data_IF_572870557944
#
_entry.id   IF_572870557944
#
_cell.length_a   1.000
_cell.length_b   1.000
_cell.length_c   1.000
_cell.angle_alpha   90.00
_cell.angle_beta   90.00
_cell.angle_gamma   90.00
#
_symmetry.space_group_name_H-M   'P 1'
#
loop_
_entity.id
_entity.type
_entity.pdbx_description
1 polymer ?
#
# COMPACT_ATOMS: atom_id res chain seq x y z
N UNK A 1 -46.90 -50.82 -82.37
CA UNK A 1 -46.01 -51.47 -81.69
C UNK A 1 -45.32 -50.85 -80.53
N UNK A 2 -45.52 -50.79 -79.41
CA UNK A 2 -45.34 -50.12 -78.13
C UNK A 2 -44.25 -49.81 -77.94
N UNK A 3 -44.02 -48.37 -77.61
CA UNK A 3 -42.46 -47.85 -77.20
C UNK A 3 -43.28 -46.74 -75.97
N UNK A 4 -42.93 -47.08 -74.76
CA UNK A 4 -43.26 -46.20 -73.35
C UNK A 4 -42.09 -45.09 -73.29
N UNK A 5 -42.20 -44.05 -73.69
CA UNK A 5 -40.93 -43.03 -73.00
C UNK A 5 -41.93 -42.45 -71.60
N UNK A 6 -40.82 -42.51 -70.34
CA UNK A 6 -41.75 -42.09 -69.55
C UNK A 6 -40.50 -40.13 -69.51
N UNK A 7 -41.05 -39.23 -69.30
CA UNK A 7 -40.44 -38.21 -69.03
C UNK A 7 -40.68 -37.37 -67.74
N UNK A 8 -39.93 -37.51 -66.70
CA UNK A 8 -40.20 -37.12 -65.71
C UNK A 8 -40.02 -35.65 -65.60
N UNK A 9 -41.14 -34.82 -65.80
CA UNK A 9 -41.42 -33.58 -65.68
C UNK A 9 -40.80 -33.15 -63.91
N UNK A 10 -39.60 -33.05 -63.88
CA UNK A 10 -39.16 -32.65 -62.74
C UNK A 10 -37.63 -31.27 -63.18
N UNK A 11 -38.34 -30.27 -63.31
CA UNK A 11 -37.44 -28.89 -63.46
C UNK A 11 -38.59 -27.73 -63.91
N UNK A 12 -39.22 -27.11 -62.59
CA UNK A 12 -38.83 -25.48 -62.35
C UNK A 12 -38.61 -25.52 -60.79
N UNK A 13 -39.05 -26.32 -59.62
CA UNK A 13 -39.11 -26.27 -58.47
C UNK A 13 -37.31 -25.77 -58.27
N UNK A 14 -36.32 -26.93 -58.39
CA UNK A 14 -35.29 -26.58 -57.73
C UNK A 14 -34.82 -25.02 -58.37
N UNK A 15 -34.83 -24.16 -59.22
CA UNK A 15 -34.70 -23.52 -59.59
C UNK A 15 -34.66 -21.93 -58.86
N UNK A 16 -36.17 -22.40 -58.87
CA UNK A 16 -36.98 -21.20 -58.14
C UNK A 16 -36.22 -21.33 -56.35
N UNK A 17 -35.91 -22.38 -55.96
CA UNK A 17 -35.84 -22.81 -54.50
C UNK A 17 -34.47 -21.70 -53.89
N UNK A 18 -33.53 -22.37 -55.37
CA UNK A 18 -31.77 -21.67 -55.37
C UNK A 18 -31.93 -20.38 -55.26
N UNK A 19 -32.81 -19.78 -56.48
CA UNK A 19 -32.90 -17.97 -56.67
C UNK A 19 -33.12 -17.46 -54.96
N UNK A 20 -34.40 -18.35 -54.10
CA UNK A 20 -34.62 -17.78 -53.02
C UNK A 20 -33.61 -18.14 -51.96
N UNK A 21 -32.91 -18.85 -52.13
CA UNK A 21 -31.57 -19.13 -51.20
C UNK A 21 -30.46 -18.34 -51.40
N UNK A 22 -30.00 -17.29 -52.73
CA UNK A 22 -29.00 -16.66 -53.08
C UNK A 22 -29.69 -14.80 -52.66
N UNK A 23 -31.11 -15.03 -52.36
CA UNK A 23 -31.64 -13.68 -51.86
C UNK A 23 -32.26 -13.35 -51.09
N UNK A 24 -31.72 -14.42 -50.04
CA UNK A 24 -31.63 -14.73 -48.64
C UNK A 24 -30.40 -14.91 -48.04
N UNK A 25 -28.89 -13.93 -48.58
CA UNK A 25 -28.21 -13.28 -48.16
C UNK A 25 -27.92 -12.47 -46.74
N UNK A 26 -27.96 -13.12 -45.76
CA UNK A 26 -28.17 -12.45 -44.29
C UNK A 26 -27.23 -11.55 -44.51
N UNK A 27 -27.64 -10.28 -44.55
CA UNK A 27 -26.92 -9.08 -44.15
C UNK A 27 -25.91 -9.34 -42.96
N UNK A 28 -25.13 -9.93 -42.55
CA UNK A 28 -24.36 -9.43 -41.66
C UNK A 28 -23.86 -8.32 -41.86
N UNK A 29 -24.70 -7.49 -41.07
CA UNK A 29 -24.17 -6.15 -40.36
C UNK A 29 -23.27 -6.33 -39.60
N UNK A 30 -21.88 -6.22 -40.27
CA UNK A 30 -20.80 -5.64 -39.32
C UNK A 30 -20.96 -4.15 -38.27
N UNK A 31 -21.28 -4.70 -37.33
CA UNK A 31 -21.40 -3.49 -36.76
C UNK A 31 -20.19 -2.54 -36.55
N UNK A 32 -20.46 -1.26 -36.43
CA UNK A 32 -19.34 -0.50 -36.71
C UNK A 32 -19.19 0.96 -35.56
N UNK A 33 -17.35 0.86 -35.23
CA UNK A 33 -17.20 1.72 -33.95
C UNK A 33 -16.22 2.57 -34.33
N UNK A 34 -16.14 3.83 -33.99
CA UNK A 34 -14.87 4.72 -33.85
C UNK A 34 -14.95 5.67 -33.23
N UNK A 35 -13.88 5.67 -32.68
CA UNK A 35 -13.65 6.39 -30.93
C UNK A 35 -12.46 7.48 -31.63
N UNK A 36 -11.88 8.82 -31.44
CA UNK A 36 -11.54 10.37 -31.26
C UNK A 36 -10.97 10.15 -30.03
N UNK A 37 -9.61 10.57 -29.33
CA UNK A 37 -9.37 10.77 -28.34
C UNK A 37 -9.13 13.00 -28.56
N UNK A 38 -9.93 13.30 -27.38
CA UNK A 38 -10.16 14.50 -27.22
C UNK A 38 -9.34 15.16 -26.91
N UNK A 39 -8.14 14.90 -26.05
CA UNK A 39 -6.98 15.17 -25.11
C UNK A 39 -5.80 14.78 -25.42
N UNK A 40 -4.66 15.57 -25.39
CA UNK A 40 -3.50 14.78 -25.27
C UNK A 40 -3.18 14.17 -24.02
N UNK A 41 -1.67 13.85 -23.72
CA UNK A 41 -1.10 13.09 -22.76
C UNK A 41 -1.48 14.03 -20.91
N UNK A 42 -2.14 12.84 -20.06
CA UNK A 42 -2.34 13.14 -19.13
C UNK A 42 -1.24 12.89 -18.33
N UNK A 43 -0.78 13.99 -16.89
CA UNK A 43 -0.16 14.11 -16.28
C UNK A 43 -0.58 14.23 -14.89
N UNK A 44 0.00 12.89 -13.43
CA UNK A 44 -0.58 12.94 -12.53
C UNK A 44 0.83 13.02 -11.14
N UNK A 45 0.24 14.20 -10.60
CA UNK A 45 1.39 14.41 -9.71
C UNK A 45 1.46 14.26 -8.75
N UNK A 46 1.99 13.32 -7.92
CA UNK A 46 2.06 12.87 -6.45
C UNK A 46 2.85 13.92 -5.34
N UNK A 47 2.77 15.08 -5.74
CA UNK A 47 3.73 15.66 -4.85
C UNK A 47 4.93 15.14 -4.05
N UNK A 48 5.40 15.48 -3.29
CA UNK A 48 6.31 14.96 -1.74
C UNK A 48 5.54 13.69 -1.19
N UNK A 49 5.70 12.56 -1.05
CA UNK A 49 4.88 11.21 -0.29
C UNK A 49 6.19 11.21 0.58
N UNK A 50 5.95 11.49 1.96
CA UNK A 50 6.38 10.69 3.07
C UNK A 50 6.16 9.56 3.25
N UNK A 51 7.12 8.53 3.80
CA UNK A 51 6.93 7.49 4.07
C UNK A 51 8.02 6.56 5.21
N UNK A 52 7.52 6.34 6.28
CA UNK A 52 8.69 6.38 7.49
C UNK A 52 9.28 4.74 7.07
N UNK A 53 10.55 4.69 7.19
CA UNK A 53 11.69 4.06 7.47
C UNK A 53 11.28 2.68 7.81
N UNK A 54 10.18 2.09 8.79
CA UNK A 54 10.17 0.67 9.09
C UNK A 54 8.62 0.49 8.90
N UNK A 55 8.04 1.34 7.55
CA UNK A 55 6.79 0.82 7.39
C UNK A 55 7.17 0.09 6.64
N UNK A 56 5.61 -0.79 6.79
CA UNK A 56 5.58 -2.61 6.66
C UNK A 56 5.43 -2.94 5.03
N UNK A 57 5.47 -3.56 4.59
CA UNK A 57 5.50 -4.14 3.25
C UNK A 57 3.90 -4.45 3.47
N UNK A 58 3.07 -3.70 2.20
CA UNK A 58 1.37 -4.31 2.45
C UNK A 58 1.08 -2.46 2.61
N UNK A 59 1.71 -1.80 3.39
CA UNK A 59 1.26 -0.98 3.85
C UNK A 59 0.89 0.31 2.63
N UNK A 60 -0.63 0.92 2.22
CA UNK A 60 -0.95 1.79 1.74
C UNK A 60 -0.43 3.28 2.53
N UNK A 61 0.46 4.20 1.68
CA UNK A 61 0.74 5.27 2.08
C UNK A 61 0.15 6.44 1.57
N UNK A 62 -0.26 6.45 0.43
CA UNK A 62 -1.46 7.35 0.23
C UNK A 62 -2.78 7.38 0.14
N UNK A 63 -3.19 8.03 0.44
CA UNK A 63 -4.88 8.05 -0.26
C UNK A 63 -5.09 8.02 -2.00
N UNK A 64 -6.17 8.07 -2.42
CA UNK A 64 -5.77 8.30 -3.64
C UNK A 64 -5.20 9.33 -4.47
N UNK A 65 -4.66 9.53 -5.11
CA UNK A 65 -3.95 10.80 -5.57
C UNK A 65 -4.51 10.74 -6.93
N UNK A 66 -5.10 11.85 -7.52
CA UNK A 66 -5.95 11.91 -8.71
C UNK A 66 -5.58 13.01 -9.64
N UNK A 67 -5.51 12.43 -11.28
CA UNK A 67 -5.08 13.32 -11.95
C UNK A 67 -5.77 14.36 -12.27
N UNK A 68 -5.57 15.82 -12.95
CA UNK A 68 -6.63 16.44 -13.11
C UNK A 68 -7.68 16.05 -14.12
N UNK A 69 -9.18 16.23 -13.94
CA UNK A 69 -10.02 15.90 -14.70
C UNK A 69 -10.05 16.20 -15.58
N UNK A 70 -9.97 15.61 -16.89
CA UNK A 70 -10.54 15.70 -18.65
C UNK A 70 -12.11 15.55 -18.79
N UNK A 71 -12.71 16.77 -18.77
CA UNK A 71 -13.81 16.76 -19.25
C UNK A 71 -14.64 15.90 -20.20
N UNK A 72 -13.87 16.13 -21.22
CA UNK A 72 -14.09 14.79 -22.43
C UNK A 72 -12.97 14.33 -22.91
N UNK A 73 -12.45 13.25 -22.78
CA UNK A 73 -12.06 12.36 -22.88
C UNK A 73 -11.97 11.89 -24.55
N UNK A 74 -12.77 11.17 -24.65
CA UNK A 74 -13.08 10.52 -26.18
C UNK A 74 -14.50 10.32 -26.11
N UNK A 75 -14.76 11.03 -27.98
CA UNK A 75 -15.91 10.85 -28.53
C UNK A 75 -15.86 9.72 -29.25
N UNK A 76 -17.42 8.75 -29.38
CA UNK A 76 -17.13 7.50 -30.11
C UNK A 76 -18.92 7.54 -31.01
N UNK A 77 -18.51 6.93 -32.16
CA UNK A 77 -19.75 7.03 -32.96
C UNK A 77 -19.37 5.37 -33.09
N UNK A 78 -20.69 4.54 -32.54
CA UNK A 78 -21.15 3.27 -32.43
C UNK A 78 -22.33 2.97 -33.75
N UNK A 79 -22.19 2.06 -33.66
CA UNK A 79 -23.76 1.63 -34.75
C UNK A 79 -23.42 -0.02 -34.31
N UNK A 80 -24.66 -0.66 -34.26
CA UNK A 80 -24.89 -1.89 -33.82
C UNK A 80 -23.83 -2.50 -33.16
N UNK A 81 -23.06 -1.97 -32.23
CA UNK A 81 -22.00 -2.53 -31.36
C UNK A 81 -21.96 -1.50 -29.76
N UNK A 82 -20.62 -1.65 -29.66
CA UNK A 82 -20.94 -1.17 -28.03
C UNK A 82 -19.36 -0.50 -27.46
N UNK A 83 -18.89 0.29 -26.48
CA UNK A 83 -17.80 0.73 -26.18
C UNK A 83 -17.71 0.54 -24.81
N UNK A 84 -16.98 0.70 -23.91
CA UNK A 84 -16.38 1.01 -22.42
C UNK A 84 -14.80 1.45 -22.46
N UNK A 85 -14.63 2.58 -21.64
CA UNK A 85 -13.39 3.09 -21.08
C UNK A 85 -13.14 2.29 -20.66
N UNK A 86 -11.34 2.15 -20.55
CA UNK A 86 -10.45 1.11 -20.07
C UNK A 86 -9.14 1.95 -19.39
N UNK A 87 -8.74 1.36 -18.70
CA UNK A 87 -7.21 1.69 -18.44
C UNK A 87 -6.38 0.14 -18.22
N UNK A 88 -5.30 0.60 -19.14
CA UNK A 88 -4.13 -0.80 -19.47
C UNK A 88 -2.65 0.15 -18.27
N UNK A 89 -1.78 -1.22 -17.89
CA UNK A 89 -0.89 -0.57 -17.35
C UNK A 89 0.34 -1.61 -18.06
N UNK A 90 1.64 -1.10 -18.65
CA UNK A 90 2.33 -1.99 -19.27
C UNK A 90 3.38 -2.27 -18.17
N UNK A 91 3.32 -1.86 -17.00
CA UNK A 91 4.61 -2.02 -15.83
C UNK A 91 4.34 -3.23 -15.39
N UNK A 92 6.04 -3.38 -15.16
CA UNK A 92 6.43 -4.80 -14.27
C UNK A 92 5.17 -5.19 -12.90
N UNK A 93 4.25 -5.95 -12.98
CA UNK A 93 3.92 -6.34 -11.65
C UNK A 93 4.79 -6.85 -10.48
N UNK A 94 4.77 -5.79 -9.22
CA UNK A 94 5.07 -6.51 -8.09
C UNK A 94 4.25 -8.09 -7.81
N UNK A 95 5.13 -8.76 -6.82
CA UNK A 95 5.04 -10.11 -6.73
C UNK A 95 4.06 -9.96 -5.68
N UNK A 96 3.88 -8.48 -4.71
CA UNK A 96 2.88 -8.20 -3.63
C UNK A 96 1.56 -7.74 -4.45
N UNK A 97 0.74 -8.37 -3.52
CA UNK A 97 -0.91 -7.75 -4.03
C UNK A 97 -1.24 -6.70 -2.89
N UNK A 98 -2.08 -6.48 -3.31
CA UNK A 98 -3.02 -5.48 -2.02
C UNK A 98 -4.43 -5.26 -2.13
N UNK A 99 -5.51 -6.06 -1.49
CA UNK A 99 -6.67 -5.98 -1.45
C UNK A 99 -7.43 -6.87 -2.32
N UNK A 100 -6.71 -7.62 -3.20
CA UNK A 100 -7.00 -8.38 -4.65
C UNK A 100 -7.06 -7.14 -5.76
N UNK A 101 -5.91 -6.70 -5.51
CA UNK A 101 -5.73 -5.52 -6.71
C UNK A 101 -4.50 -5.60 -6.96
N UNK A 102 -3.94 -5.16 -8.22
CA UNK A 102 -2.36 -5.57 -8.80
C UNK A 102 -1.41 -4.10 -8.56
N UNK A 103 -0.62 -4.55 -7.92
CA UNK A 103 0.79 -3.59 -7.61
C UNK A 103 1.66 -3.52 -8.51
N UNK A 104 1.97 -2.52 -9.38
CA UNK A 104 2.86 -2.14 -9.99
C UNK A 104 4.29 -1.44 -9.52
N UNK A 105 5.35 -2.03 -9.83
CA UNK A 105 6.78 -1.47 -9.55
C UNK A 105 6.76 -0.13 -10.08
N UNK A 106 7.38 0.79 -9.25
CA UNK A 106 7.46 1.89 -9.49
C UNK A 106 9.28 2.39 -9.75
N UNK A 107 9.82 3.27 -10.10
CA UNK A 107 11.04 3.50 -10.27
C UNK A 107 11.98 3.88 -9.02
N UNK A 108 10.87 4.33 -7.82
CA UNK A 108 11.87 4.00 -6.58
C UNK A 108 11.49 2.38 -5.49
N UNK A 109 12.61 2.16 -5.28
CA UNK A 109 12.38 0.71 -4.67
C UNK A 109 12.43 0.48 -3.50
N UNK A 110 11.15 -0.36 -3.26
CA UNK A 110 10.40 -0.59 -2.19
C UNK A 110 9.02 0.25 -2.13
N UNK A 111 8.77 1.26 -3.31
CA UNK A 111 7.19 1.43 -3.57
C UNK A 111 7.42 0.68 -4.47
N UNK A 112 5.35 0.28 -4.63
CA UNK A 112 4.97 -0.32 -5.31
C UNK A 112 3.40 1.00 -5.79
N UNK A 113 2.56 1.01 -7.10
CA UNK A 113 1.70 1.55 -7.75
C UNK A 113 0.30 1.02 -7.73
N UNK A 114 -0.66 1.32 -7.09
CA UNK A 114 -2.14 0.69 -7.98
C UNK A 114 -2.40 1.54 -8.60
N UNK A 115 -3.29 1.08 -9.17
CA UNK A 115 -3.55 2.30 -10.78
C UNK A 115 -4.96 2.38 -10.78
N UNK A 116 -5.94 3.09 -10.82
CA UNK A 116 -7.47 2.93 -11.27
C UNK A 116 -7.58 4.48 -11.92
N UNK A 117 -8.84 4.62 -12.49
CA UNK A 117 -9.33 5.64 -12.92
C UNK A 117 -11.10 5.55 -13.01
N UNK A 118 -11.44 6.52 -13.02
CA UNK A 118 -12.41 7.27 -12.86
C UNK A 118 -13.58 7.72 -14.57
N UNK A 119 -14.10 7.39 -14.97
CA UNK A 119 -15.07 8.29 -16.07
C UNK A 119 -16.41 7.87 -16.07
N UNK A 120 -17.36 8.94 -17.08
CA UNK A 120 -18.68 9.51 -16.93
C UNK A 120 -18.94 8.80 -18.32
N UNK A 121 -19.55 8.05 -18.82
CA UNK A 121 -20.57 7.94 -19.66
C UNK A 121 -22.03 7.55 -19.68
N UNK A 122 -22.76 8.44 -20.31
CA UNK A 122 -24.35 8.01 -20.46
C UNK A 122 -24.85 8.38 -18.96
N UNK A 123 -24.21 9.84 -18.04
CA UNK A 123 -24.65 10.14 -16.73
C UNK A 123 -24.25 9.01 -15.62
N UNK A 124 -23.49 7.68 -16.40
CA UNK A 124 -23.31 6.66 -15.26
C UNK A 124 -21.81 7.23 -14.96
N UNK A 125 -21.48 7.02 -13.68
CA UNK A 125 -20.06 7.56 -13.40
C UNK A 125 -19.45 6.51 -12.95
N UNK A 126 -18.24 6.13 -13.15
CA UNK A 126 -17.88 4.58 -12.27
C UNK A 126 -16.51 4.57 -12.52
N UNK A 127 -16.10 3.71 -11.38
CA UNK A 127 -14.69 3.81 -11.17
C UNK A 127 -14.15 2.35 -11.19
N UNK A 128 -12.59 2.22 -11.86
CA UNK A 128 -12.07 0.66 -11.41
C UNK A 128 -10.94 0.34 -10.85
N UNK A 129 -10.43 0.05 -10.47
CA UNK A 129 -8.76 -0.11 -10.17
C UNK A 129 -8.63 -1.46 -10.64
N UNK A 130 -7.18 -1.47 -11.36
CA UNK A 130 -6.77 -2.83 -11.98
C UNK A 130 -6.24 -3.85 -11.01
N UNK A 131 -7.02 -5.02 -11.43
CA UNK A 131 -7.05 -6.08 -10.64
C UNK A 131 -6.16 -7.26 -11.24
N UNK A 132 -6.19 -8.16 -10.18
CA UNK A 132 -5.38 -9.40 -10.47
C UNK A 132 -5.66 -10.14 -12.22
N UNK A 133 -6.56 -9.90 -13.33
CA UNK A 133 -6.80 -10.65 -13.87
C UNK A 133 -5.83 -10.49 -15.14
N UNK A 134 -5.58 -12.17 -15.39
CA UNK A 134 -4.80 -12.51 -16.53
C UNK A 134 -4.92 -11.99 -17.62
N UNK A 135 -3.54 -11.56 -18.29
CA UNK A 135 -3.23 -11.39 -19.56
C UNK A 135 -2.02 -12.42 -19.35
N UNK A 136 -1.64 -13.80 -20.17
CA UNK A 136 -0.74 -14.40 -20.55
C UNK A 136 0.15 -13.79 -21.46
N UNK A 137 0.22 -12.53 -22.38
CA UNK A 137 0.85 -12.44 -22.74
C UNK A 137 0.62 -10.75 -23.07
N UNK A 138 -0.07 -9.91 -22.07
CA UNK A 138 -1.09 -8.20 -22.35
C UNK A 138 -0.54 -7.57 -21.67
N UNK A 139 -0.60 -6.31 -21.50
CA UNK A 139 -0.83 -5.09 -20.97
C UNK A 139 -2.09 -5.43 -19.55
N UNK A 140 -2.12 -5.49 -18.50
CA UNK A 140 -2.59 -5.29 -17.17
C UNK A 140 -3.80 -4.31 -17.39
N UNK A 141 -4.90 -4.71 -17.82
CA UNK A 141 -6.27 -3.62 -17.92
C UNK A 141 -7.34 -3.52 -16.83
N UNK A 142 -8.01 -3.10 -16.83
CA UNK A 142 -9.53 -2.61 -16.41
C UNK A 142 -10.49 -2.11 -16.92
N UNK A 143 -12.31 -2.16 -17.09
CA UNK A 143 -12.59 -1.02 -18.14
C UNK A 143 -13.52 -1.03 -16.93
N UNK A 144 -14.38 0.54 -16.61
CA UNK A 144 -15.37 0.98 -16.58
C UNK A 144 -16.79 0.23 -17.15
N UNK A 145 -18.25 1.00 -16.64
CA UNK A 145 -19.23 0.60 -17.46
C UNK A 145 -19.32 1.26 -19.20
N UNK A 146 -19.46 -0.15 -19.41
CA UNK A 146 -19.63 0.22 -21.38
C UNK A 146 -21.24 -0.03 -21.54
N UNK A 147 -21.70 1.01 -22.65
CA UNK A 147 -22.31 0.99 -23.23
C UNK A 147 -22.89 0.32 -24.99
N UNK A 148 -23.78 -0.53 -24.90
CA UNK A 148 -23.99 -1.58 -26.31
C UNK A 148 -25.60 -0.57 -26.91
N UNK A 149 -25.49 -0.20 -27.76
CA UNK A 149 -26.72 0.07 -28.82
C UNK A 149 -27.09 -0.64 -30.26
N UNK A 150 -28.42 -0.88 -30.09
CA UNK A 150 -28.79 -1.75 -31.45
C UNK A 150 -29.09 -0.56 -32.69
N UNK A 151 -28.32 0.67 -32.37
CA UNK A 151 -28.26 1.33 -33.94
C UNK A 151 -27.68 2.82 -33.55
N UNK A 152 -27.53 3.46 -34.38
CA UNK A 152 -26.28 4.87 -34.55
C UNK A 152 -26.33 5.36 -33.34
N UNK A 153 -25.31 5.57 -32.71
CA UNK A 153 -25.56 6.68 -31.62
C UNK A 153 -24.09 7.40 -31.29
N UNK A 154 -23.67 8.83 -31.08
CA UNK A 154 -22.44 9.23 -30.35
C UNK A 154 -22.49 9.08 -28.80
N UNK A 155 -21.64 8.90 -27.77
CA UNK A 155 -21.22 8.61 -26.87
C UNK A 155 -19.76 9.32 -26.50
N UNK A 156 -19.90 10.41 -25.32
CA UNK A 156 -18.70 11.15 -25.09
C UNK A 156 -18.42 10.37 -23.99
N UNK A 157 -17.38 10.28 -23.47
CA UNK A 157 -16.71 9.39 -22.08
C UNK A 157 -16.00 10.72 -21.56
N UNK A 158 -16.35 11.12 -20.09
CA UNK A 158 -16.26 12.84 -19.73
C UNK A 158 -16.10 12.14 -18.55
N UNK A 159 -15.64 13.16 -17.89
CA UNK A 159 -14.99 12.79 -16.30
C UNK A 159 -13.85 12.01 -15.79
N UNK A 160 -13.21 12.20 -17.14
CA UNK A 160 -12.24 11.35 -16.97
C UNK A 160 -10.63 11.41 -15.79
N UNK A 161 -10.69 10.79 -14.78
CA UNK A 161 -9.39 11.14 -14.29
C UNK A 161 -8.64 9.91 -13.95
N UNK A 162 -7.69 9.66 -13.90
CA UNK A 162 -6.72 8.36 -12.93
C UNK A 162 -6.50 9.02 -12.11
N UNK A 163 -6.49 7.68 -10.91
CA UNK A 163 -6.16 7.71 -9.40
C UNK A 163 -4.97 6.51 -9.32
N UNK A 164 -4.06 6.80 -8.30
CA UNK A 164 -3.12 5.84 -7.76
C UNK A 164 -3.07 6.13 -6.01
N UNK A 165 -2.60 4.86 -5.89
CA UNK A 165 -2.15 4.74 -4.34
C UNK A 165 -1.09 3.65 -4.41
N UNK A 166 0.29 4.77 -3.43
CA UNK A 166 1.29 4.18 -3.49
C UNK A 166 1.24 2.48 -2.22
N UNK A 167 2.22 1.69 -2.31
CA UNK A 167 2.10 0.70 -1.31
C UNK A 167 3.78 0.60 -1.27
N UNK A 168 4.04 -0.01 0.08
CA UNK A 168 5.36 -0.32 0.21
C UNK A 168 5.37 -2.24 -0.02
N UNK A 169 6.30 -1.61 -1.04
CA UNK A 169 6.64 -3.29 -1.39
C UNK A 169 7.99 -3.81 -0.19
N UNK A 170 8.64 -3.47 -0.54
CA UNK A 170 10.03 -4.02 0.43
C UNK A 170 10.64 -2.70 1.30
N UNK A 171 11.49 -2.59 1.79
CA UNK A 171 12.15 -1.74 2.59
C UNK A 171 12.08 0.07 1.67
N UNK A 172 11.52 0.53 2.08
CA UNK A 172 11.42 1.84 1.32
C UNK A 172 12.70 2.76 1.26
N UNK A 173 12.86 3.14 0.16
CA UNK A 173 13.85 4.31 -0.83
C UNK A 173 13.32 5.78 -0.45
N UNK A 174 14.33 7.00 -0.87
CA UNK A 174 13.86 8.09 -0.89
C UNK A 174 13.99 7.80 -2.56
N UNK A 175 13.36 8.56 -3.38
CA UNK A 175 13.71 8.64 -4.70
C UNK A 175 12.64 9.71 -5.93
N UNK A 176 12.70 9.68 -6.94
CA UNK A 176 11.90 10.45 -8.05
C UNK A 176 11.03 9.57 -8.24
N UNK A 177 9.38 9.52 -8.25
CA UNK A 177 8.58 9.01 -9.24
C UNK A 177 8.20 9.59 -10.52
N UNK A 178 8.96 9.01 -11.57
CA UNK A 178 8.66 9.87 -13.29
C UNK A 178 8.45 8.41 -14.45
N UNK A 179 7.86 9.11 -15.14
CA UNK A 179 7.53 7.92 -16.29
C UNK A 179 6.60 7.58 -16.74
N UNK A 180 6.18 6.31 -17.57
CA UNK A 180 5.29 5.94 -18.12
C UNK A 180 4.47 5.01 -16.69
N UNK A 181 3.06 5.62 -16.42
CA UNK A 181 2.22 4.97 -15.64
C UNK A 181 1.36 4.17 -16.36
N UNK A 182 0.36 4.49 -17.21
CA UNK A 182 -0.86 3.94 -17.87
C UNK A 182 -1.23 4.40 -19.23
N UNK A 183 -2.02 3.42 -19.87
CA UNK A 183 -2.82 4.34 -21.29
C UNK A 183 -4.36 4.38 -20.74
N UNK A 184 -5.38 5.39 -20.73
CA UNK A 184 -6.95 5.30 -20.86
C UNK A 184 -6.79 4.77 -22.28
N UNK A 185 -7.84 4.36 -22.49
CA UNK A 185 -8.69 3.88 -23.71
C UNK A 185 -9.69 3.91 -23.99
N UNK A 186 -10.85 2.98 -25.17
CA UNK A 186 -11.91 2.47 -25.43
C UNK A 186 -11.72 1.18 -26.19
N UNK A 187 -12.54 0.06 -25.34
CA UNK A 187 -12.29 -0.69 -26.27
C UNK A 187 -14.23 -1.07 -26.66
N UNK A 188 -14.29 -2.23 -27.70
CA UNK A 188 -15.48 -2.69 -27.97
C UNK A 188 -16.16 -3.13 -26.80
N UNK A 189 -17.00 -3.47 -26.92
CA UNK A 189 -17.90 -4.00 -26.03
C UNK A 189 -17.96 -5.30 -26.29
N UNK A 190 -17.76 -6.32 -27.26
CA UNK A 190 -18.27 -7.24 -28.14
C UNK A 190 -18.60 -9.14 -27.03
N UNK A 191 -19.05 -9.73 -27.75
CA UNK A 191 -19.51 -10.98 -27.06
C UNK A 191 -18.00 -12.11 -27.17
N UNK A 192 -17.09 -11.26 -27.78
CA UNK A 192 -15.82 -11.85 -27.08
C UNK A 192 -14.87 -10.26 -27.80
N UNK A 193 -14.96 -9.85 -26.12
CA UNK A 193 -13.73 -8.88 -25.77
C UNK A 193 -12.52 -8.98 -26.70
N UNK A 194 -12.46 -8.40 -27.96
CA UNK A 194 -11.42 -8.98 -28.88
C UNK A 194 -10.03 -7.94 -28.52
N UNK A 195 -10.28 -7.37 -27.55
CA UNK A 195 -8.80 -6.22 -27.06
C UNK A 195 -8.83 -5.47 -27.84
N UNK A 196 -9.74 -5.12 -29.42
CA UNK A 196 -8.87 -4.25 -29.91
C UNK A 196 -8.93 -2.82 -29.57
N UNK A 197 -8.02 -1.98 -29.12
CA UNK A 197 -8.34 -0.97 -28.49
C UNK A 197 -8.13 -0.12 -29.25
N UNK A 198 -8.63 1.45 -29.78
CA UNK A 198 -9.41 2.41 -30.03
C UNK A 198 -8.56 3.33 -28.87
N UNK A 199 -8.16 4.44 -29.43
CA UNK A 199 -6.90 5.64 -29.49
C UNK A 199 -6.76 5.74 -28.21
N UNK A 200 -5.83 6.04 -27.53
CA UNK A 200 -5.11 5.93 -26.01
C UNK A 200 -4.76 7.41 -25.66
N UNK A 201 -4.84 7.58 -24.62
CA UNK A 201 -4.32 8.63 -24.36
C UNK A 201 -3.23 7.95 -22.99
N UNK A 202 -1.92 8.67 -23.39
CA UNK A 202 -0.95 7.86 -22.81
C UNK A 202 -1.04 8.81 -21.08
N UNK A 203 -0.83 7.91 -20.13
CA UNK A 203 -0.38 8.72 -18.48
C UNK A 203 0.71 8.81 -18.17
N UNK A 204 1.17 9.81 -17.54
CA UNK A 204 2.45 9.72 -16.52
C UNK A 204 2.42 10.19 -15.41
N UNK A 205 3.58 9.72 -14.80
CA UNK A 205 3.36 10.39 -13.24
C UNK A 205 4.62 10.68 -13.05
N UNK A 206 4.61 11.89 -12.04
CA UNK A 206 5.49 12.72 -11.44
C UNK A 206 5.56 12.86 -10.05
N UNK A 207 6.55 12.83 -9.04
CA UNK A 207 6.75 13.21 -7.90
C UNK A 207 7.71 12.69 -7.20
N UNK A 208 7.62 13.16 -6.14
CA UNK A 208 8.94 12.37 -5.22
C UNK A 208 8.52 11.63 -3.96
N UNK A 209 9.44 10.27 -3.52
CA UNK A 209 9.52 9.63 -2.42
C UNK A 209 10.33 10.23 -1.41
N UNK A 210 10.07 10.60 -0.15
CA UNK A 210 11.37 10.86 0.55
C UNK A 210 11.39 10.16 1.99
N UNK A 211 11.43 9.13 2.12
CA UNK A 211 12.08 8.04 3.79
C UNK A 211 12.52 8.77 4.43
N UNK A 212 11.88 8.92 5.66
CA UNK A 212 12.47 9.72 6.53
C UNK A 212 12.70 9.01 7.88
N UNK A 213 14.03 9.02 8.73
CA UNK A 213 14.47 8.29 9.95
C UNK A 213 15.21 9.29 10.73
N UNK A 214 15.44 8.65 11.78
CA UNK A 214 16.58 9.11 12.61
C UNK A 214 17.91 8.85 12.74
N UNK A 215 18.79 9.19 12.80
CA UNK A 215 20.32 8.06 13.28
C UNK A 215 20.42 8.88 14.60
N UNK A 216 20.74 7.72 15.65
CA UNK A 216 20.99 7.36 17.07
C UNK A 216 22.75 8.80 16.96
N UNK A 217 22.30 9.39 18.18
CA UNK A 217 23.71 10.32 18.79
C UNK A 217 24.39 9.74 19.95
N UNK A 218 23.48 9.07 20.64
CA UNK A 218 23.60 8.39 21.68
C UNK A 218 23.39 6.91 21.85
N UNK A 219 24.46 6.33 21.13
CA UNK A 219 24.33 4.70 20.58
C UNK A 219 24.35 4.04 22.16
N UNK A 220 24.88 4.79 23.15
CA UNK A 220 24.90 3.71 24.45
C UNK A 220 24.67 4.85 25.74
N UNK A 221 23.48 4.29 26.54
CA UNK A 221 22.86 4.61 27.50
C UNK A 221 23.71 4.21 29.34
N UNK A 222 24.64 4.89 30.02
CA UNK A 222 24.69 4.55 31.15
C UNK A 222 24.00 4.82 32.30
N UNK A 223 23.42 4.72 33.05
CA UNK A 223 22.46 5.14 34.14
C UNK A 223 23.25 4.72 35.60
N UNK A 224 24.07 5.41 35.90
CA UNK A 224 24.44 4.93 37.61
C UNK A 224 23.91 5.80 38.40
N UNK A 225 22.59 4.82 39.11
CA UNK A 225 22.04 4.67 40.27
C UNK A 225 22.90 4.79 41.19
N UNK A 226 23.33 3.88 41.67
CA UNK A 226 24.85 4.35 42.65
C UNK A 226 24.17 3.08 43.70
N UNK A 227 24.43 3.51 44.59
CA UNK A 227 25.02 2.56 46.05
C UNK A 227 23.29 3.18 47.20
N UNK A 228 22.35 2.23 47.08
CA UNK A 228 21.36 2.88 48.00
C UNK A 228 21.44 1.60 48.81
N UNK A 229 20.63 2.44 50.15
CA UNK A 229 20.75 1.40 51.53
C UNK A 229 19.54 0.38 51.52
N UNK A 230 19.79 -1.06 52.15
CA UNK A 230 18.99 -1.46 51.69
C UNK A 230 17.79 -1.40 52.88
N UNK A 231 17.97 -0.17 54.11
CA UNK A 231 16.73 0.18 55.18
C UNK A 231 16.00 0.87 54.12
N UNK A 232 16.50 1.83 53.02
CA UNK A 232 15.71 2.72 52.09
C UNK A 232 14.44 1.90 51.53
N UNK A 233 14.69 0.76 51.18
CA UNK A 233 13.53 -0.36 50.99
C UNK A 233 12.80 -0.92 51.52
N UNK A 234 11.05 -1.14 51.35
CA UNK A 234 10.07 -0.94 52.48
C UNK A 234 10.14 -2.69 52.99
N UNK A 235 8.59 -2.69 53.38
CA UNK A 235 8.43 -4.24 53.71
C UNK A 235 7.82 -5.03 52.03
N UNK A 236 6.76 -4.27 51.09
CA UNK A 236 6.08 -4.62 50.14
C UNK A 236 7.33 -4.27 48.87
N UNK A 237 6.29 -4.92 48.05
CA UNK A 237 6.75 -5.07 46.63
C UNK A 237 5.92 -4.10 45.70
N UNK A 238 6.69 -3.24 45.08
CA UNK A 238 6.51 -1.95 44.35
C UNK A 238 7.07 -0.51 44.84
N UNK A 239 7.79 -0.85 45.86
CA UNK A 239 8.51 0.59 46.50
C UNK A 239 9.72 0.91 46.16
N UNK A 240 9.71 2.14 45.34
CA UNK A 240 10.80 2.76 44.73
C UNK A 240 11.52 3.92 45.77
N UNK A 241 13.09 3.42 46.37
CA UNK A 241 13.57 4.31 46.81
C UNK A 241 13.56 5.83 46.61
N UNK A 242 13.78 6.46 47.65
CA UNK A 242 14.02 7.88 47.72
C UNK A 242 15.65 8.20 46.51
N UNK A 243 15.98 9.12 45.41
CA UNK A 243 17.42 9.10 45.00
C UNK A 243 17.77 7.50 44.57
N UNK A 244 17.23 6.75 44.37
CA UNK A 244 17.73 5.62 43.89
C UNK A 244 17.43 5.92 42.21
N UNK A 245 17.60 6.76 41.43
CA UNK A 245 17.24 6.75 39.88
C UNK A 245 18.27 7.68 39.53
N UNK A 246 18.67 7.48 38.17
CA UNK A 246 19.16 8.16 37.46
C UNK A 246 18.52 8.44 35.83
N UNK A 247 19.06 10.18 35.46
CA UNK A 247 18.25 9.70 33.86
C UNK A 247 19.57 10.38 32.97
N UNK A 248 18.88 10.09 31.68
CA UNK A 248 20.02 10.23 30.96
C UNK A 248 19.16 10.54 29.69
N UNK A 249 19.65 11.01 28.74
CA UNK A 249 18.83 11.62 27.37
C UNK A 249 19.48 10.52 26.42
N UNK A 250 18.59 9.89 25.24
CA UNK A 250 18.64 9.47 24.48
C UNK A 250 18.70 10.51 23.02
N UNK A 251 19.98 10.67 22.93
CA UNK A 251 20.10 11.39 21.52
C UNK A 251 19.91 11.22 20.13
N UNK A 252 18.88 11.71 19.18
CA UNK A 252 18.56 11.56 18.00
C UNK A 252 19.22 12.93 17.17
N UNK A 253 19.29 12.70 15.22
CA UNK A 253 19.22 13.26 14.36
C UNK A 253 18.15 12.90 13.64
N UNK A 254 16.98 13.85 13.48
CA UNK A 254 15.95 13.40 12.42
C UNK A 254 15.93 14.00 11.45
N UNK A 255 14.88 13.38 10.41
CA UNK A 255 14.67 13.83 9.37
C UNK A 255 12.96 14.33 9.80
N UNK A 256 12.79 15.64 9.08
CA UNK A 256 11.44 15.88 9.38
C UNK A 256 10.68 15.15 8.91
N UNK A 257 8.85 14.94 10.09
CA UNK A 257 8.36 14.05 9.74
C UNK A 257 8.15 12.67 10.42
N UNK A 258 9.78 12.01 10.89
CA UNK A 258 9.79 10.95 11.25
C UNK A 258 9.66 10.90 12.52
N UNK A 259 8.42 9.50 12.77
CA UNK A 259 7.59 8.70 13.86
C UNK A 259 8.75 8.25 14.39
N UNK A 260 9.32 8.44 15.46
CA UNK A 260 9.77 7.59 16.33
C UNK A 260 9.32 6.90 17.49
N UNK A 261 9.46 6.19 16.93
CA UNK A 261 8.90 4.88 18.51
C UNK A 261 9.81 3.93 19.00
N UNK A 262 9.97 3.52 20.33
CA UNK A 262 10.84 2.94 21.19
C UNK A 262 9.72 1.31 21.73
N UNK A 263 11.07 0.13 21.86
CA UNK A 263 10.45 -0.76 22.44
C UNK A 263 11.32 -0.84 23.48
N UNK A 264 11.60 -1.43 24.97
CA UNK A 264 12.28 -2.18 25.61
C UNK A 264 12.61 -3.41 25.71
N UNK A 265 13.40 -4.11 25.33
CA UNK A 265 13.76 -5.72 25.53
C UNK A 265 14.74 -5.93 26.51
N UNK A 266 14.40 -7.12 27.01
CA UNK A 266 15.86 -7.38 28.35
C UNK A 266 15.21 -8.48 29.38
N UNK A 267 15.49 -8.60 29.80
CA UNK A 267 14.95 -10.18 30.63
C UNK A 267 14.04 -9.44 31.60
N UNK A 268 13.41 -10.24 32.00
CA UNK A 268 11.97 -9.33 32.75
C UNK A 268 12.38 -10.35 34.55
N UNK A 269 12.07 -9.46 35.41
CA UNK A 269 12.31 -10.15 36.80
C UNK A 269 11.25 -11.00 37.13
N UNK A 270 12.09 -12.17 37.84
CA UNK A 270 10.81 -13.36 37.57
C UNK A 270 10.17 -13.08 39.08
N UNK A 271 10.24 -12.28 39.82
CA UNK A 271 10.10 -11.89 41.18
C UNK A 271 8.42 -11.25 41.06
N UNK A 272 8.39 -10.67 40.04
CA UNK A 272 7.14 -9.59 40.07
C UNK A 272 6.55 -10.12 38.72
N UNK A 273 5.13 -9.59 38.43
CA UNK A 273 4.49 -10.02 37.54
C UNK A 273 4.40 -8.57 35.89
N UNK A 274 4.74 -7.50 36.89
CA UNK A 274 4.75 -6.35 36.06
C UNK A 274 6.10 -6.73 35.23
N UNK A 275 5.22 -6.29 33.57
CA UNK A 275 7.00 -6.64 32.55
C UNK A 275 7.31 -5.56 31.90
N UNK A 276 7.08 -4.75 33.46
CA UNK A 276 8.22 -3.62 33.44
C UNK A 276 9.75 -3.67 34.42
N UNK A 277 9.88 -4.34 34.40
CA UNK A 277 10.70 -4.44 36.24
C UNK A 277 12.02 -5.80 35.15
N UNK A 278 13.32 -5.30 34.99
CA UNK A 278 14.22 -6.14 34.62
C UNK A 278 14.91 -6.78 35.49
N UNK A 279 15.04 -7.90 35.46
CA UNK A 279 16.33 -8.75 35.66
C UNK A 279 17.87 -7.78 36.33
N UNK A 280 18.17 -8.85 37.35
CA UNK A 280 19.22 -8.34 38.13
C UNK A 280 20.54 -8.97 36.58
N UNK A 281 21.37 -8.83 36.48
CA UNK A 281 22.43 -9.86 35.66
C UNK A 281 23.26 -10.65 36.71
N UNK A 282 22.84 -11.74 36.16
CA UNK A 282 23.67 -13.18 37.15
C UNK A 282 22.46 -12.68 38.22
N UNK A 283 20.75 -12.48 38.36
CA UNK A 283 20.10 -12.64 39.37
C UNK A 283 20.16 -14.24 40.31
N UNK A 284 20.25 -14.23 41.40
CA UNK A 284 20.34 -15.73 42.26
C UNK A 284 21.91 -15.99 42.71
N UNK A 285 22.73 -15.20 42.10
CA UNK A 285 24.05 -15.78 42.67
C UNK A 285 24.11 -14.52 43.68
N UNK A 286 25.86 -15.50 44.89
CA UNK A 286 25.74 -14.92 45.95
C UNK A 286 25.63 -13.75 46.26
N UNK A 287 26.86 -12.82 45.17
CA UNK A 287 27.17 -11.62 45.34
C UNK A 287 26.01 -10.33 44.51
N UNK A 288 25.01 -10.77 44.34
CA UNK A 288 23.95 -10.21 43.20
C UNK A 288 22.88 -10.07 44.69
N UNK A 289 22.48 -8.94 44.61
CA UNK A 289 21.17 -8.31 45.53
C UNK A 289 19.71 -9.26 44.85
N UNK A 290 18.93 -9.40 46.34
CA UNK A 290 17.81 -9.72 45.77
C UNK A 290 16.61 -9.12 46.16
N UNK A 291 15.16 -9.42 45.52
CA UNK A 291 14.40 -8.28 46.30
C UNK A 291 14.31 -7.17 45.55
N UNK A 292 15.23 -6.64 44.27
CA UNK A 292 15.55 -5.57 43.50
C UNK A 292 15.50 -5.86 42.18
N UNK A 293 14.92 -5.26 41.43
CA UNK A 293 15.15 -4.95 39.87
C UNK A 293 15.43 -3.58 39.22
N UNK A 294 15.35 -3.08 37.79
CA UNK A 294 15.63 -1.67 37.48
C UNK A 294 14.41 -1.90 36.33
N UNK A 295 13.49 -0.47 36.79
CA UNK A 295 12.63 0.15 35.92
C UNK A 295 13.31 0.82 34.79
N UNK A 296 13.13 0.88 33.46
CA UNK A 296 12.99 2.29 32.68
C UNK A 296 11.80 3.16 32.56
N UNK A 297 11.62 4.54 32.69
CA UNK A 297 10.65 5.34 32.57
C UNK A 297 10.88 6.46 31.35
N UNK A 298 9.98 6.75 30.90
CA UNK A 298 9.45 7.88 30.24
C UNK A 298 8.82 8.66 30.45
N UNK A 299 9.00 10.03 30.28
CA UNK A 299 7.72 10.80 30.69
C UNK A 299 7.04 10.58 32.12
N UNK A 300 7.92 9.75 32.93
CA UNK A 300 7.17 9.38 34.36
C UNK A 300 6.53 7.81 34.06
N UNK A 301 6.35 7.30 32.96
CA UNK A 301 5.88 5.99 32.83
C UNK A 301 6.55 5.48 32.73
N UNK A 302 6.81 3.76 33.48
CA UNK A 302 7.83 2.57 33.09
C UNK A 302 7.51 1.89 31.79
N UNK A 303 8.40 1.57 31.48
CA UNK A 303 8.34 1.33 30.43
C UNK A 303 8.39 -0.20 29.97
N UNK A 304 7.66 -0.62 29.56
CA UNK A 304 6.75 -2.39 29.43
C UNK A 304 8.04 -3.27 28.58
N UNK A 305 8.53 -3.95 28.92
CA UNK A 305 9.07 -5.08 27.95
C UNK A 305 8.49 -5.55 26.91
N UNK A 306 9.02 -5.51 25.76
CA UNK A 306 8.52 -6.14 24.34
C UNK A 306 7.22 -5.02 23.80
N UNK A 307 6.62 -3.75 24.79
CA UNK A 307 5.70 -2.84 24.59
C UNK A 307 6.16 -1.88 23.80
N UNK A 308 5.72 -1.56 22.51
CA UNK A 308 6.03 -0.31 21.22
C UNK A 308 5.04 0.63 21.95
N UNK A 309 6.44 2.12 22.29
CA UNK A 309 4.82 3.07 22.52
C UNK A 309 5.53 4.44 21.58
N UNK A 310 4.75 5.14 21.06
CA UNK A 310 5.49 6.73 20.20
C UNK A 310 6.00 7.43 21.50
N UNK A 311 7.17 8.10 21.02
CA UNK A 311 7.80 9.12 21.75
C UNK A 311 7.50 10.62 20.60
N UNK A 312 7.46 10.81 19.76
CA UNK A 312 7.08 12.07 18.68
C UNK A 312 7.16 11.55 17.29
N UNK A 313 6.31 12.38 16.56
CA UNK A 313 6.71 12.95 15.42
C UNK A 313 7.42 14.18 15.31
N UNK A 314 8.58 13.97 14.68
CA UNK A 314 10.05 15.24 14.67
C UNK A 314 9.74 16.25 13.65
N UNK A 315 9.86 16.92 14.08
CA UNK A 315 9.56 18.53 13.34
C UNK A 315 10.90 18.48 12.35
N UNK A 316 12.09 17.61 12.64
CA UNK A 316 13.24 17.72 12.02
C UNK A 316 14.51 18.22 12.67
N UNK A 317 15.69 17.57 12.54
CA UNK A 317 17.03 18.29 13.42
C UNK A 317 17.29 17.50 14.82
N UNK A 318 17.67 17.87 15.58
CA UNK A 318 18.09 17.29 16.79
C UNK A 318 16.81 16.79 18.12
N UNK A 319 16.76 15.90 18.41
CA UNK A 319 15.72 15.46 19.58
C UNK A 319 16.23 14.77 20.99
N UNK A 320 15.96 15.22 21.77
CA UNK A 320 16.47 14.52 23.12
C UNK A 320 15.46 14.04 23.65
N UNK A 321 15.92 12.47 24.08
CA UNK A 321 14.48 11.66 24.82
C UNK A 321 15.06 11.45 26.41
N UNK A 322 14.48 12.37 27.95
CA UNK A 322 15.10 12.04 28.97
C UNK A 322 14.15 10.86 29.30
N UNK A 323 15.56 9.34 29.90
CA UNK A 323 15.16 8.38 30.19
C UNK A 323 15.57 8.17 31.30
N UNK A 324 14.82 7.73 32.12
CA UNK A 324 15.18 7.15 34.07
C UNK A 324 15.28 5.98 33.99
N UNK A 325 16.29 5.35 34.52
CA UNK A 325 16.55 4.26 35.53
C UNK A 325 15.99 4.66 36.72
N UNK A 326 15.44 3.45 37.35
CA UNK A 326 15.50 3.43 38.94
C UNK A 326 15.48 2.32 39.33
N UNK A 327 15.40 1.76 40.33
CA UNK A 327 15.70 0.69 41.45
C UNK A 327 14.20 0.71 41.76
N UNK A 328 13.62 -0.94 41.60
CA UNK A 328 11.65 -1.35 41.77
C UNK A 328 12.14 -2.61 43.15
N UNK A 329 11.30 -2.60 44.22
CA UNK A 329 11.39 -4.00 44.94
C UNK A 329 10.94 -4.48 44.61
N UNK A 330 11.11 -5.75 44.05
CA UNK A 330 10.65 -6.85 44.11
C UNK A 330 10.25 -8.51 44.72
N UNK A 331 10.70 -7.91 45.88
CA UNK A 331 10.21 -8.55 47.50
C UNK A 331 9.72 -8.31 48.57
N UNK A 332 9.14 -8.75 49.61
CA UNK A 332 9.10 -8.02 50.61
C UNK A 332 10.66 -7.75 51.56
N UNK A 333 11.82 -8.13 51.06
CA UNK A 333 12.54 -8.29 51.91
C UNK A 333 13.67 -8.17 50.20
N UNK A 334 14.65 -7.01 50.59
CA UNK A 334 15.56 -6.60 49.51
C UNK A 334 17.32 -7.25 51.05
N UNK A 335 18.18 -7.61 49.79
CA UNK A 335 19.78 -8.19 50.48
C UNK A 335 20.73 -7.16 49.86
N UNK A 336 21.68 -6.56 50.67
CA UNK A 336 23.05 -6.48 50.12
C UNK A 336 23.45 -7.02 49.11
N UNK A 337 24.39 -6.57 47.68
CA UNK A 337 24.82 -7.41 46.97
C UNK A 337 24.83 -6.43 45.75
N UNK A 338 25.39 -6.74 44.11
CA UNK A 338 25.03 -5.45 42.71
C UNK A 338 23.86 -5.83 42.77
N UNK A 339 23.42 -4.93 41.86
CA UNK A 339 22.56 -4.72 41.58
C UNK A 339 22.20 -3.91 39.53
N UNK A 340 23.67 -4.73 39.22
CA UNK A 340 23.15 -4.32 37.68
C UNK A 340 22.38 -4.89 36.71
N UNK A 341 22.10 -3.95 35.99
CA UNK A 341 21.14 -4.40 34.83
C UNK A 341 21.40 -3.74 33.39
N UNK A 342 20.70 -4.78 32.28
CA UNK A 342 21.25 -4.63 30.98
C UNK A 342 19.88 -4.87 29.58
N UNK A 343 19.70 -3.97 29.32
CA UNK A 343 18.66 -4.03 28.30
C UNK A 343 18.97 -3.32 27.06
N UNK A 344 18.04 -3.49 25.90
CA UNK A 344 17.85 -2.95 24.49
C UNK A 344 17.08 -2.28 24.50
N UNK A 345 17.24 -0.86 24.10
CA UNK A 345 16.33 0.40 23.76
C UNK A 345 16.35 -0.12 22.03
N UNK A 346 15.18 -0.75 21.17
CA UNK A 346 14.97 -0.68 19.93
C UNK A 346 14.11 0.73 19.50
N UNK A 347 14.70 1.04 18.86
CA UNK A 347 14.24 2.43 17.71
C UNK A 347 13.37 2.15 16.70
N UNK A 348 12.49 1.99 16.44
CA UNK A 348 11.55 2.20 15.14
C UNK A 348 10.80 3.62 14.29
N UNK A 349 11.11 3.43 13.47
CA UNK A 349 10.00 4.56 12.06
C UNK A 349 9.03 4.43 11.97
N UNK A 350 8.12 4.31 12.60
CA UNK A 350 6.09 3.82 11.97
C UNK A 350 5.16 4.98 12.13
#
# INVERSE_FOLDING_TARGET
MKIKLSINIMWPVSLLMSIVSFLMSSQAFAGTVSCSANTGAMVLNTGNVIVQRDASVGTIITNKLTSQTVQTAFTCFVDQDGVAPIIRSMLAMNALKSNGLAVFNTTVPGIGVMIGFTSTMNGSTSSATIGEMYSWSGPYWTNNVGYWTSGSATWSISNVSVYVQLVVTAQPTSGVLSGYLADVGVTKTTATNDGSGYPLIPVSINGTVTRVACAITTPNLTFPIGDVLASNFGNAVGVVPAGAQNTQNLGLNCDAGANINISLAGTQNPDVATNSVLALTNQGNTDVAKGVGVQLLYNGSPLVLNNRIVLKQSSGGQESFPITARYYQTKTAVTTGKANASATLNLTYQ
#
